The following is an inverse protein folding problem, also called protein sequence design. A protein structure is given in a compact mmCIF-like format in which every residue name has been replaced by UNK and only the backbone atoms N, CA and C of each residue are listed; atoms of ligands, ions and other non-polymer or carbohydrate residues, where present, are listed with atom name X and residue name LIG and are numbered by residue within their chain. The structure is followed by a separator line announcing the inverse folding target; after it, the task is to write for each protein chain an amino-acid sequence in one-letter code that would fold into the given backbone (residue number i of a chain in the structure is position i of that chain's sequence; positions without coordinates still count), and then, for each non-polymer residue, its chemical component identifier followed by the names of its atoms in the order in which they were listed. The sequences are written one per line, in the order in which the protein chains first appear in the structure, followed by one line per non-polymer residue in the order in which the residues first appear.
data_IF_621172099719
#
_entry.id   IF_621172099719
#
_cell.length_a   1.000
_cell.length_b   1.000
_cell.length_c   1.000
_cell.angle_alpha   90.00
_cell.angle_beta   90.00
_cell.angle_gamma   90.00
#
_symmetry.space_group_name_H-M   'P 1'
#
loop_
_entity.id
_entity.type
_entity.pdbx_description
1 polymer ?
#
# COMPACT_ATOMS: atom_id res chain seq x y z
N UNK A 1 -2.34 3.31 8.63
CA UNK A 1 -1.61 3.34 7.50
C UNK A 1 -1.91 1.58 6.85
N UNK A 2 -1.83 0.81 5.59
CA UNK A 2 -1.45 -0.50 5.13
C UNK A 2 -0.54 -1.20 5.99
N UNK A 3 0.45 -0.98 6.18
CA UNK A 3 2.11 -1.25 6.99
C UNK A 3 1.67 -1.29 8.25
N UNK A 4 1.31 0.04 8.64
CA UNK A 4 1.23 0.45 9.92
C UNK A 4 -0.20 -0.99 10.97
N UNK A 5 -0.88 -1.34 9.52
CA UNK A 5 -2.16 -2.10 10.54
C UNK A 5 -1.46 -3.49 10.31
N UNK A 6 -0.60 -4.13 9.72
CA UNK A 6 0.15 -5.32 10.12
C UNK A 6 1.27 -5.23 10.48
N UNK A 7 2.36 -4.44 10.93
CA UNK A 7 2.86 -4.23 11.52
C UNK A 7 2.63 -4.52 13.33
N UNK A 8 1.55 -3.92 13.30
CA UNK A 8 0.90 -4.16 15.42
C UNK A 8 0.19 -5.75 15.21
N UNK A 9 -0.04 -6.56 13.97
CA UNK A 9 -0.78 -7.56 13.92
C UNK A 9 -0.20 -8.53 13.47
N UNK A 10 1.53 -8.40 13.44
CA UNK A 10 2.45 -9.83 13.65
C UNK A 10 3.15 -9.70 12.65
N UNK A 11 3.45 -8.56 11.62
CA UNK A 11 4.41 -8.10 10.58
C UNK A 11 5.19 -6.80 11.55
N UNK A 12 5.81 -6.95 12.39
CA UNK A 12 6.56 -6.01 12.71
C UNK A 12 7.32 -5.63 12.35
N UNK A 13 7.96 -5.81 11.37
CA UNK A 13 8.97 -5.05 10.44
C UNK A 13 8.69 -4.15 9.44
N UNK A 14 7.57 -3.95 9.49
CA UNK A 14 6.70 -2.94 8.02
C UNK A 14 6.79 -1.77 8.28
N UNK A 15 7.06 -1.36 9.65
CA UNK A 15 7.48 0.01 10.01
C UNK A 15 8.83 -0.21 11.09
N UNK A 16 10.25 0.45 10.14
CA UNK A 16 10.84 0.23 11.32
C UNK A 16 11.26 1.01 12.13
N UNK A 17 11.79 0.81 12.98
CA UNK A 17 11.90 1.78 14.77
C UNK A 17 11.04 1.16 15.63
N UNK A 18 10.07 0.55 15.65
CA UNK A 18 9.12 0.01 16.30
C UNK A 18 7.61 -0.26 15.88
N UNK A 19 6.61 -0.19 17.02
CA UNK A 19 5.23 -0.34 16.31
C UNK A 19 4.26 1.19 15.59
N UNK A 20 3.82 0.84 14.64
CA UNK A 20 3.56 1.98 13.95
C UNK A 20 2.22 2.64 14.75
N UNK A 21 2.29 4.19 14.74
CA UNK A 21 1.57 5.19 15.25
C UNK A 21 0.16 4.60 14.73
N UNK A 22 -0.64 5.02 15.19
CA UNK A 22 -2.34 4.77 15.27
C UNK A 22 -2.47 6.27 14.45
N UNK A 23 -2.06 7.22 13.89
CA UNK A 23 -2.05 8.49 13.60
C UNK A 23 -0.48 9.03 13.02
N UNK A 24 -0.73 9.04 11.31
CA UNK A 24 0.10 10.17 10.84
C UNK A 24 0.23 11.45 10.60
N UNK A 25 -0.92 11.90 10.87
CA UNK A 25 -1.07 13.15 10.55
C UNK A 25 -0.55 14.31 11.19
N UNK A 26 0.53 15.23 10.16
CA UNK A 26 1.16 16.03 10.83
C UNK A 26 2.56 16.03 11.11
N UNK A 27 3.45 16.88 11.01
CA UNK A 27 5.00 16.87 11.10
C UNK A 27 5.80 16.58 11.97
N UNK A 28 5.05 15.22 13.13
CA UNK A 28 5.88 14.81 13.99
C UNK A 28 6.82 13.50 13.53
N UNK A 29 7.69 13.10 14.44
CA UNK A 29 8.85 11.73 14.26
C UNK A 29 8.08 10.76 14.51
N UNK A 30 6.79 10.26 13.35
CA UNK A 30 6.49 9.72 13.30
C UNK A 30 7.03 8.40 12.39
N UNK A 31 7.14 7.35 12.78
CA UNK A 31 7.84 5.92 11.97
C UNK A 31 6.94 5.89 10.99
N UNK A 32 5.61 5.81 10.76
CA UNK A 32 4.67 5.26 9.76
C UNK A 32 4.75 6.41 8.90
N UNK A 33 5.38 7.97 9.36
CA UNK A 33 5.58 8.71 8.22
C UNK A 33 6.71 8.51 7.37
N UNK A 34 8.05 8.10 8.15
CA UNK A 34 9.03 7.27 7.72
C UNK A 34 9.15 6.36 6.74
N UNK A 35 8.16 5.22 7.12
CA UNK A 35 8.47 4.31 6.35
C UNK A 35 7.28 4.25 4.98
N UNK A 36 6.27 5.29 4.97
CA UNK A 36 5.77 6.15 3.41
C UNK A 36 6.93 6.83 2.70
N UNK A 37 7.35 7.98 3.26
CA UNK A 37 8.25 8.53 2.41
C UNK A 37 9.79 9.11 3.82
N UNK A 38 10.62 8.56 3.48
CA UNK A 38 11.64 8.66 4.31
C UNK A 38 12.50 10.40 3.83
N UNK A 39 13.39 10.77 4.50
CA UNK A 39 13.82 12.01 4.89
C UNK A 39 14.61 11.94 3.50
N UNK A 40 15.40 10.64 3.21
CA UNK A 40 16.20 10.29 1.92
C UNK A 40 15.06 10.72 0.63
N UNK A 41 13.96 9.77 0.47
CA UNK A 41 12.92 10.08 -0.56
C UNK A 41 12.42 11.58 -0.94
N UNK A 42 12.04 12.33 0.46
CA UNK A 42 11.75 13.31 0.20
C UNK A 42 12.97 14.44 -0.17
N UNK A 43 14.26 14.05 -0.45
CA UNK A 43 15.55 15.05 -0.13
C UNK A 43 15.86 14.45 -2.08
N UNK A 44 15.44 13.39 -2.56
CA UNK A 44 15.80 12.77 -3.73
C UNK A 44 14.54 13.11 -4.40
N UNK A 45 13.45 13.21 -4.37
CA UNK A 45 12.16 12.89 -5.40
C UNK A 45 11.50 13.82 -4.86
N UNK A 46 11.45 14.84 -4.29
CA UNK A 46 10.52 15.67 -3.77
C UNK A 46 10.45 17.11 -3.61
N UNK A 47 11.61 17.37 -3.98
CA UNK A 47 12.33 18.97 -4.01
C UNK A 47 11.46 20.34 -4.37
N UNK A 48 10.61 19.70 -5.25
CA UNK A 48 9.89 21.14 -6.05
C UNK A 48 8.58 21.39 -4.77
N UNK A 49 8.03 20.23 -4.23
CA UNK A 49 7.09 20.23 -3.73
C UNK A 49 5.67 19.71 -4.33
N UNK A 50 4.70 19.90 -3.97
CA UNK A 50 3.39 18.89 -4.68
C UNK A 50 3.07 19.42 -5.85
N UNK A 51 2.81 18.47 -7.09
CA UNK A 51 2.61 18.42 -8.33
C UNK A 51 4.05 19.20 -8.91
N UNK A 52 5.18 19.07 -8.58
CA UNK A 52 6.00 19.20 -9.20
C UNK A 52 6.63 17.86 -9.64
N UNK A 53 7.43 18.61 -11.16
CA UNK A 53 8.12 17.34 -11.84
C UNK A 53 9.35 17.68 -12.69
N UNK A 54 10.12 16.66 -12.44
CA UNK A 54 11.87 17.41 -13.13
C UNK A 54 12.85 18.03 -11.98
N UNK A 55 12.47 17.51 -11.19
CA UNK A 55 12.75 18.51 -9.68
C UNK A 55 13.41 16.74 -8.78
N UNK A 56 13.80 15.86 -9.24
CA UNK A 56 14.76 14.37 -9.30
C UNK A 56 15.62 14.85 -8.87
N UNK A 57 16.61 14.88 -8.06
CA UNK A 57 18.49 15.29 -7.80
C UNK A 57 18.82 13.91 -8.88
N UNK A 58 20.12 14.62 -9.00
CA UNK A 58 21.52 13.25 -10.19
C UNK A 58 21.78 12.52 -9.01
N UNK A 59 21.65 11.11 -9.98
CA UNK A 59 22.19 9.78 -9.08
C UNK A 59 23.60 10.06 -8.12
N UNK A 60 23.95 9.23 -7.48
CA UNK A 60 23.13 8.20 -6.95
C UNK A 60 22.63 9.24 -5.93
N UNK A 61 21.64 8.00 -5.94
CA UNK A 61 20.29 8.53 -4.75
C UNK A 61 20.52 7.73 -3.38
N UNK A 62 20.16 7.73 -2.00
CA UNK A 62 19.88 6.81 -0.92
C UNK A 62 19.46 5.53 -1.56
N UNK A 63 19.71 4.44 -0.65
CA UNK A 63 19.10 3.44 -0.52
C UNK A 63 17.56 3.33 -0.49
N UNK A 64 17.07 2.75 -1.22
CA UNK A 64 15.67 2.31 -1.07
C UNK A 64 15.15 1.93 0.48
N UNK A 65 14.53 2.63 0.96
CA UNK A 65 14.36 2.05 2.27
C UNK A 65 12.36 2.73 3.01
N UNK A 66 12.00 3.37 2.22
CA UNK A 66 10.46 3.30 2.13
C UNK A 66 9.99 3.22 1.03
N UNK A 67 8.54 3.06 2.00
CA UNK A 67 7.12 2.28 0.38
C UNK A 67 7.57 3.67 -0.80
N UNK A 68 7.42 4.58 -0.83
CA UNK A 68 7.52 5.52 -1.99
C UNK A 68 8.50 5.41 -3.02
N UNK A 69 9.58 4.93 -1.98
CA UNK A 69 10.55 4.61 -3.23
C UNK A 69 10.34 3.51 -4.29
N UNK A 70 10.04 2.10 -3.39
CA UNK A 70 9.77 0.73 -3.99
C UNK A 70 8.43 1.53 -5.33
N UNK A 71 7.31 2.28 -4.77
CA UNK A 71 5.95 2.79 -5.91
C UNK A 71 6.20 3.21 -6.65
N UNK A 72 7.75 4.31 -6.57
CA UNK A 72 8.01 4.98 -7.68
C UNK A 72 7.24 6.13 -7.24
N UNK A 73 6.66 6.57 -6.08
CA UNK A 73 6.19 7.78 -6.09
C UNK A 73 7.28 8.97 -5.94
N UNK A 74 6.10 10.32 -6.28
CA UNK A 74 7.06 11.01 -7.08
C UNK A 74 8.37 11.30 -7.89
N UNK A 75 8.44 9.55 -8.32
CA UNK A 75 9.87 9.65 -9.42
C UNK A 75 9.96 10.11 -10.71
N UNK A 76 10.24 10.75 -11.28
CA UNK A 76 10.08 11.83 -12.85
C UNK A 76 10.82 10.37 -13.70
N UNK A 77 11.41 9.32 -13.07
CA UNK A 77 12.07 8.24 -14.36
C UNK A 77 10.38 7.18 -14.55
N UNK A 78 9.53 7.55 -13.69
CA UNK A 78 8.34 7.07 -13.94
C UNK A 78 7.27 7.95 -14.45
N UNK A 79 7.70 9.19 -14.65
CA UNK A 79 6.43 10.15 -14.84
C UNK A 79 5.48 10.39 -14.05
N UNK A 80 6.12 10.37 -12.91
CA UNK A 80 5.10 10.55 -11.41
C UNK A 80 5.70 11.88 -11.35
N UNK A 81 4.79 12.86 -11.22
CA UNK A 81 5.04 14.45 -10.01
C UNK A 81 5.15 13.87 -9.18
N UNK A 82 5.57 14.78 -8.38
CA UNK A 82 5.80 14.94 -6.57
C UNK A 82 4.17 14.66 -6.09
N UNK A 83 3.77 13.48 -5.13
CA UNK A 83 2.79 13.07 -4.33
C UNK A 83 1.96 11.84 -5.59
N UNK A 84 2.45 11.99 -6.65
CA UNK A 84 1.81 10.38 -7.68
C UNK A 84 2.22 9.28 -7.77
N UNK A 85 1.17 8.21 -7.60
CA UNK A 85 1.94 7.04 -8.20
C UNK A 85 1.03 6.77 -9.20
N UNK A 86 1.59 5.83 -10.14
CA UNK A 86 0.85 5.32 -11.00
C UNK A 86 0.52 3.55 -10.50
N UNK A 87 -1.00 3.25 -10.77
CA UNK A 87 -1.16 2.18 -10.86
C UNK A 87 -2.09 1.56 -11.35
N UNK A 88 -1.60 0.12 -12.32
CA UNK A 88 -2.25 -0.14 -13.11
C UNK A 88 -3.84 -1.39 -13.01
N UNK A 89 -4.32 -1.23 -14.50
CA UNK A 89 -5.70 -2.05 -13.95
C UNK A 89 -6.23 -2.64 -15.67
N UNK A 90 -6.97 -3.72 -15.23
CA UNK A 90 -7.37 -4.07 -16.83
C UNK A 90 -8.67 -3.42 -17.24
N UNK A 91 -9.23 -2.85 -17.89
CA UNK A 91 -9.89 -1.90 -18.50
C UNK A 91 -11.72 -2.44 -18.18
N UNK A 92 -11.30 -3.57 -18.56
CA UNK A 92 -12.65 -4.55 -18.62
C UNK A 92 -13.02 -4.74 -16.46
N UNK A 93 -12.30 -4.33 -15.69
CA UNK A 93 -12.51 -4.86 -14.30
C UNK A 93 -11.75 -6.02 -14.12
N UNK A 94 -11.17 -6.24 -14.09
CA UNK A 94 -10.51 -8.11 -14.17
C UNK A 94 -9.58 -7.82 -12.99
N UNK A 95 -9.22 -8.80 -11.99
CA UNK A 95 -7.80 -8.38 -11.77
C UNK A 95 -6.47 -8.26 -12.07
N UNK A 96 -5.90 -7.36 -11.96
CA UNK A 96 -4.46 -6.82 -12.44
C UNK A 96 -3.28 -7.31 -11.71
N UNK A 97 -2.90 -8.60 -11.78
CA UNK A 97 -1.81 -9.36 -10.76
C UNK A 97 0.20 -8.44 -10.95
N UNK A 98 0.87 -9.17 -10.12
CA UNK A 98 2.27 -8.57 -10.20
C UNK A 98 2.51 -10.03 -11.58
N UNK A 99 2.13 -10.74 -11.70
CA UNK A 99 2.45 -11.36 -13.07
C UNK A 99 1.85 -10.56 -14.15
N UNK A 100 0.75 -10.35 -14.21
CA UNK A 100 0.45 -8.78 -15.40
C UNK A 100 1.38 -7.83 -15.23
N UNK A 101 1.91 -7.13 -13.78
CA UNK A 101 2.88 -6.22 -14.52
C UNK A 101 4.30 -6.71 -15.02
N UNK A 102 4.91 -7.82 -14.42
CA UNK A 102 6.09 -8.15 -15.40
C UNK A 102 5.51 -8.69 -16.51
N UNK A 103 4.47 -9.29 -16.83
CA UNK A 103 3.79 -9.94 -18.44
C UNK A 103 4.24 -8.74 -19.59
N UNK A 104 3.55 -7.43 -19.12
CA UNK A 104 3.04 -5.93 -19.88
C UNK A 104 4.20 -5.11 -19.69
N UNK A 105 5.21 -5.74 -18.60
CA UNK A 105 6.74 -4.83 -18.58
C UNK A 105 6.64 -3.46 -17.91
N UNK A 106 5.77 -3.47 -17.09
CA UNK A 106 5.13 -2.50 -16.08
C UNK A 106 5.26 -2.69 -14.77
N UNK A 107 6.37 -3.35 -14.41
CA UNK A 107 6.50 -4.01 -12.66
C UNK A 107 7.36 -2.08 -12.12
N UNK A 108 8.02 -2.18 -12.58
CA UNK A 108 9.30 -0.89 -12.84
C UNK A 108 8.49 0.46 -11.97
N UNK A 109 6.85 0.44 -12.36
CA UNK A 109 6.72 1.76 -12.60
C UNK A 109 5.14 1.28 -11.90
N UNK A 110 4.94 0.34 -11.32
CA UNK A 110 3.53 0.38 -11.01
C UNK A 110 3.68 0.01 -9.30
N UNK A 111 2.86 0.97 -8.80
CA UNK A 111 2.97 1.43 -7.33
C UNK A 111 2.21 -0.21 -6.87
N UNK A 112 1.23 -0.93 -6.95
CA UNK A 112 1.01 -2.48 -6.59
C UNK A 112 2.50 -3.01 -6.34
N UNK A 113 3.14 -3.09 -7.99
CA UNK A 113 4.08 -4.30 -8.11
C UNK A 113 5.54 -3.42 -6.30
N UNK A 114 5.37 -2.17 -6.80
CA UNK A 114 6.27 -1.52 -5.47
C UNK A 114 5.92 -1.95 -3.79
N UNK A 115 4.55 -1.89 -3.84
CA UNK A 115 4.14 -2.36 -2.35
C UNK A 115 4.77 -4.06 -2.28
N UNK A 116 4.80 -4.89 -3.33
CA UNK A 116 4.98 -6.17 -3.05
C UNK A 116 6.80 -6.34 -2.95
N UNK A 117 7.54 -5.55 -3.38
CA UNK A 117 9.22 -4.92 -3.30
C UNK A 117 8.94 -4.65 -1.89
N UNK A 118 8.54 -3.87 -1.24
CA UNK A 118 8.77 -3.02 -0.11
C UNK A 118 8.51 -4.52 0.52
N UNK A 119 7.46 -4.85 0.41
CA UNK A 119 6.85 -6.16 1.17
C UNK A 119 8.02 -7.20 1.85
N UNK A 120 8.83 -7.37 0.25
CA UNK A 120 9.68 -8.29 0.26
C UNK A 120 11.12 -8.05 0.88
N UNK A 121 11.17 -6.54 1.04
CA UNK A 121 12.44 -5.73 1.64
C UNK A 121 12.19 -6.04 3.10
N UNK A 122 10.92 -6.14 3.53
CA UNK A 122 10.28 -5.50 4.94
C UNK A 122 11.16 -7.88 5.66
N UNK A 123 11.13 -8.44 4.79
CA UNK A 123 10.63 -10.00 5.13
C UNK A 123 10.15 -10.58 4.98
N UNK A 124 9.21 -9.95 4.25
CA UNK A 124 7.87 -10.84 4.05
C UNK A 124 7.40 -11.27 2.65
N UNK A 125 6.64 -12.08 2.05
CA UNK A 125 5.45 -11.95 0.86
C UNK A 125 4.65 -11.76 1.10
N UNK A 126 4.08 -11.73 -0.70
CA UNK A 126 2.38 -11.55 -0.58
C UNK A 126 2.11 -12.64 -1.36
N UNK A 127 1.07 -13.48 -0.64
CA UNK A 127 0.37 -14.50 -1.50
C UNK A 127 -1.31 -14.53 -2.58
N UNK A 128 -1.04 -13.01 -1.94
CA UNK A 128 -2.08 -12.54 -2.81
C UNK A 128 -1.59 -11.08 -3.32
N UNK A 129 -1.68 -10.13 -4.42
CA UNK A 129 -1.28 -8.70 -4.62
C UNK A 129 -1.95 -8.77 -6.41
N UNK A 130 -3.34 -7.77 -5.86
CA UNK A 130 -3.36 -7.02 -7.32
C UNK A 130 -4.14 -5.96 -7.05
N UNK A 131 -4.57 -5.46 -8.10
CA UNK A 131 -5.26 -4.02 -8.54
C UNK A 131 -6.48 -4.35 -9.08
N UNK A 132 -7.76 -3.84 -8.86
CA UNK A 132 -9.10 -4.13 -9.52
C UNK A 132 -9.95 -2.97 -9.45
N UNK A 133 -10.50 -3.09 -10.38
CA UNK A 133 -11.31 -1.55 -10.78
C UNK A 133 -12.75 -2.20 -9.76
N UNK A 134 -13.40 -1.20 -9.44
CA UNK A 134 -14.59 -1.15 -8.50
C UNK A 134 -15.97 -1.75 -9.43
N UNK A 135 -16.78 -2.55 -9.30
CA UNK A 135 -17.83 -2.93 -9.71
C UNK A 135 -19.06 -1.72 -10.27
N UNK A 136 -18.56 -0.43 -9.02
CA UNK A 136 -19.84 0.99 -8.76
C UNK A 136 -19.32 1.89 -10.46
N UNK A 137 -18.08 0.97 -11.25
CA UNK A 137 -17.89 1.90 -12.45
C UNK A 137 -18.81 1.12 -13.47
N UNK A 138 -19.25 0.21 -13.18
CA UNK A 138 -20.49 -0.53 -14.14
C UNK A 138 -19.55 -1.70 -15.22
N UNK A 139 -18.36 -1.90 -14.41
CA UNK A 139 -17.59 -3.25 -14.97
C UNK A 139 -18.19 -4.25 -14.50
N UNK A 140 -18.36 -5.61 -15.54
CA UNK A 140 -18.82 -7.07 -15.36
C UNK A 140 -17.60 -7.89 -14.29
N UNK A 141 -16.49 -7.44 -14.35
CA UNK A 141 -15.45 -7.83 -13.57
C UNK A 141 -15.20 -7.20 -12.00
N UNK A 142 -15.74 -6.46 -12.03
CA UNK A 142 -15.31 -5.09 -11.01
C UNK A 142 -15.17 -5.59 -9.66
N UNK A 143 -14.32 -5.52 -8.42
CA UNK A 143 -14.41 -5.69 -7.09
C UNK A 143 -15.22 -5.46 -6.78
N UNK A 144 -16.54 -5.91 -5.73
CA UNK A 144 -17.85 -5.42 -5.02
C UNK A 144 -17.37 -5.33 -3.84
N UNK A 145 -18.27 -4.47 -3.40
CA UNK A 145 -18.33 -4.01 -1.71
C UNK A 145 -19.03 -5.69 -0.84
N UNK A 146 -19.27 -6.70 -1.44
CA UNK A 146 -19.46 -7.52 -0.75
C UNK A 146 -18.26 -8.70 -0.73
N UNK A 147 -17.08 -8.44 -1.55
CA UNK A 147 -16.11 -9.00 -1.60
C UNK A 147 -15.19 -7.87 -0.34
N UNK A 148 -15.09 -6.41 -0.61
CA UNK A 148 -14.43 -5.74 0.71
C UNK A 148 -14.49 -6.36 1.64
N UNK A 149 -16.21 -6.71 2.06
CA UNK A 149 -16.30 -6.81 3.26
C UNK A 149 -16.28 -8.29 3.77
N UNK A 150 -15.66 -9.00 2.73
CA UNK A 150 -15.21 -10.49 3.01
C UNK A 150 -13.77 -10.20 3.13
N UNK A 151 -13.21 -9.73 2.78
CA UNK A 151 -11.37 -9.36 3.26
C UNK A 151 -11.35 -8.61 4.49
N UNK A 152 -11.71 -7.38 5.17
CA UNK A 152 -12.31 -6.72 6.53
C UNK A 152 -12.48 -7.93 7.80
N UNK A 153 -13.99 -8.88 6.87
CA UNK A 153 -14.13 -9.87 7.97
C UNK A 153 -12.66 -10.92 8.01
N UNK A 154 -12.26 -11.55 7.14
CA UNK A 154 -11.24 -12.30 7.19
C UNK A 154 -9.87 -11.60 7.95
N UNK A 155 -9.82 -10.10 8.69
CA UNK A 155 -8.71 -9.33 8.65
C UNK A 155 -8.03 -8.45 7.96
N UNK A 156 -8.23 -9.10 6.67
CA UNK A 156 -7.39 -8.52 5.98
C UNK A 156 -7.78 -6.62 5.21
N UNK A 157 -6.66 -5.98 5.31
CA UNK A 157 -6.88 -4.70 4.82
C UNK A 157 -6.78 -4.41 3.28
N UNK A 158 -7.62 -3.30 2.68
CA UNK A 158 -7.96 -3.16 1.35
C UNK A 158 -7.77 -1.69 1.20
N UNK A 159 -6.70 -1.20 0.22
CA UNK A 159 -6.29 -0.26 -0.35
C UNK A 159 -6.82 0.64 -1.23
N UNK A 160 -7.55 1.17 -1.15
CA UNK A 160 -8.99 2.17 -1.51
C UNK A 160 -8.47 3.47 -2.27
N UNK A 161 -8.85 3.42 -3.77
CA UNK A 161 -8.30 4.48 -4.45
C UNK A 161 -8.78 5.45 -4.96
N UNK A 162 -8.84 6.85 -4.86
CA UNK A 162 -10.30 7.90 -5.66
C UNK A 162 -9.19 8.46 -6.55
N UNK A 163 -9.82 9.60 -7.28
CA UNK A 163 -9.02 10.18 -7.95
C UNK A 163 -7.88 11.08 -7.68
N UNK A 164 -6.68 10.74 -7.81
CA UNK A 164 -5.29 11.23 -7.07
C UNK A 164 -4.97 11.35 -5.19
N UNK A 165 -5.73 10.08 -4.70
CA UNK A 165 -5.60 9.78 -3.28
C UNK A 165 -5.64 8.42 -3.29
N UNK A 166 -5.38 7.78 -2.50
CA UNK A 166 -5.23 6.54 -2.09
C UNK A 166 -5.34 6.55 -0.30
N UNK A 167 -6.09 5.42 0.15
CA UNK A 167 -6.36 5.16 1.21
C UNK A 167 -6.76 4.11 1.66
N UNK A 168 -6.13 3.44 3.14
CA UNK A 168 -6.31 2.79 3.38
C UNK A 168 -8.21 2.36 4.28
N UNK A 169 -8.91 1.04 3.63
CA UNK A 169 -10.11 0.75 4.32
C UNK A 169 -9.74 -0.31 5.03
N UNK A 170 -10.64 0.02 6.74
CA UNK A 170 -10.30 -0.76 7.49
C UNK A 170 -11.54 -1.33 8.35
N UNK A 171 -12.75 -1.16 7.64
CA UNK A 171 -13.91 -1.50 8.36
C UNK A 171 -14.95 -0.92 6.81
N UNK A 172 -16.52 -1.32 7.53
CA UNK A 172 -17.56 -0.88 6.53
C UNK A 172 -18.59 -0.75 7.68
N UNK A 173 -19.65 0.24 7.10
CA UNK A 173 -20.97 0.61 7.95
C UNK A 173 -22.02 -0.39 6.45
N UNK A 174 -22.13 -1.62 6.77
CA UNK A 174 -23.25 -2.19 5.84
C UNK A 174 -24.13 -1.72 5.77
N UNK A 175 -24.98 -1.09 6.45
CA UNK A 175 -26.14 -0.48 6.55
C UNK A 175 -26.32 0.33 5.90
N UNK A 176 -24.97 1.49 5.64
CA UNK A 176 -25.08 2.82 4.44
C UNK A 176 -24.25 2.34 3.68
N UNK A 177 -23.79 1.29 3.18
CA UNK A 177 -22.96 1.06 2.16
C UNK A 177 -21.49 1.64 2.22
N UNK A 178 -21.00 1.60 2.93
CA UNK A 178 -20.04 2.93 3.18
C UNK A 178 -18.69 2.00 3.27
N UNK A 179 -17.62 2.59 3.45
CA UNK A 179 -16.56 2.15 3.45
C UNK A 179 -15.39 2.83 4.87
N UNK A 180 -15.06 2.68 6.05
CA UNK A 180 -14.26 3.07 6.96
C UNK A 180 -12.40 3.26 6.55
N UNK A 181 -12.39 4.79 6.63
CA UNK A 181 -11.24 4.85 5.61
C UNK A 181 -10.15 5.34 6.77
N UNK A 182 -9.31 5.24 7.22
CA UNK A 182 -7.87 5.68 7.43
C UNK A 182 -6.95 6.59 5.93
N UNK A 183 -7.17 8.37 6.19
CA UNK A 183 -7.08 9.29 5.89
C UNK A 183 -5.31 9.92 6.44
N UNK A 184 -4.47 9.90 5.06
CA UNK A 184 -3.20 10.84 5.59
C UNK A 184 -3.59 12.19 5.37
N UNK A 185 -4.45 12.79 5.03
CA UNK A 185 -4.35 14.05 4.99
C UNK A 185 -4.62 15.01 6.02
N UNK A 186 -6.38 14.35 7.00
CA UNK A 186 -6.26 14.87 8.22
C UNK A 186 -6.92 13.59 9.50
N UNK A 187 -6.77 14.00 10.40
CA UNK A 187 -6.91 13.54 11.81
C UNK A 187 -8.64 12.87 12.00
N UNK A 188 -8.94 11.40 12.30
CA UNK A 188 -10.11 11.83 12.62
C UNK A 188 -11.16 10.04 12.10
N UNK A 189 -12.21 10.06 12.27
CA UNK A 189 -12.77 9.44 11.64
C UNK A 189 -13.60 9.44 10.11
N UNK A 190 -12.97 8.56 8.51
CA UNK A 190 -13.46 9.33 7.79
C UNK A 190 -14.35 7.71 7.08
N UNK A 191 -15.23 8.46 5.93
CA UNK A 191 -15.92 6.92 5.43
C UNK A 191 -16.54 8.05 4.05
N UNK A 192 -16.30 6.91 3.24
CA UNK A 192 -17.42 7.28 1.87
C UNK A 192 -18.83 6.15 1.94
N UNK A 193 -19.53 6.20 0.74
CA UNK A 193 -20.09 5.26 0.27
C UNK A 193 -19.42 4.23 -0.27
N UNK A 194 -19.52 3.13 -0.81
CA UNK A 194 -18.92 2.38 -1.85
C UNK A 194 -19.23 2.83 -3.32
N UNK A 195 -18.19 3.26 -4.28
CA UNK A 195 -18.54 3.87 -5.56
C UNK A 195 -18.72 4.99 -5.62
N UNK A 196 -18.94 5.48 -4.15
CA UNK A 196 -19.13 7.12 -3.84
C UNK A 196 -17.71 8.35 -4.48
N UNK A 197 -18.02 9.45 -3.90
CA UNK A 197 -16.50 10.04 -3.88
C UNK A 197 -16.33 10.36 -2.37
N UNK A 198 -14.84 10.42 -2.01
CA UNK A 198 -14.01 11.35 -1.02
C UNK A 198 -13.89 12.25 -0.96
N UNK A 199 -14.22 13.68 -0.38
CA UNK A 199 -13.57 14.63 -0.86
C UNK A 199 -13.90 15.27 -2.03
N UNK A 200 -14.82 14.94 -2.86
CA UNK A 200 -14.95 15.16 -4.61
C UNK A 200 -13.87 14.34 -5.29
N UNK A 201 -13.99 13.57 -4.76
CA UNK A 201 -12.55 12.99 -5.87
C UNK A 201 -13.26 11.22 -5.66
N UNK A 202 -13.51 10.83 -6.69
CA UNK A 202 -14.04 9.31 -7.32
C UNK A 202 -13.48 8.11 -6.94
N UNK A 203 -13.66 7.61 -5.99
CA UNK A 203 -13.46 5.51 -6.12
C UNK A 203 -13.70 5.39 -7.23
N UNK A 204 -12.56 5.17 -7.65
CA UNK A 204 -12.42 4.32 -8.85
C UNK A 204 -11.90 2.50 -8.78
N UNK A 205 -11.42 2.14 -7.78
CA UNK A 205 -10.31 1.14 -7.64
C UNK A 205 -9.89 0.86 -6.40
N UNK A 206 -9.66 -0.93 -5.91
CA UNK A 206 -8.59 -0.88 -5.24
C UNK A 206 -7.42 -1.52 -5.49
N UNK A 207 -6.55 -1.70 -4.50
CA UNK A 207 -5.40 -3.38 -4.45
C UNK A 207 -5.78 -3.86 -3.05
N UNK A 208 -5.55 -4.90 -3.40
CA UNK A 208 -5.62 -6.06 -2.17
C UNK A 208 -4.38 -7.31 -2.16
N UNK A 209 -4.12 -7.01 -0.88
CA UNK A 209 -3.28 -7.64 -0.39
C UNK A 209 -3.46 -8.64 0.45
N UNK A 210 -2.26 -10.31 0.45
CA UNK A 210 -2.17 -11.22 1.43
C UNK A 210 -1.22 -11.37 1.80
N UNK A 211 -0.62 -11.10 3.20
CA UNK A 211 1.20 -11.17 3.45
C UNK A 211 1.40 -12.47 3.92
N UNK A 212 2.10 -13.13 3.85
CA UNK A 212 2.84 -14.15 4.74
C UNK A 212 3.97 -14.25 5.30
N UNK A 213 4.55 -14.61 5.97
CA UNK A 213 6.07 -15.07 6.20
C UNK A 213 6.96 -15.68 5.14
N UNK A 214 8.06 -14.68 4.89
CA UNK A 214 8.73 -15.07 3.89
C UNK A 214 9.12 -16.98 4.16
N UNK A 215 9.48 -18.30 3.46
CA UNK A 215 9.73 -19.33 3.27
C UNK A 215 11.48 -19.18 4.47
N UNK A 216 12.38 -18.58 4.20
CA UNK A 216 13.28 -18.24 4.58
C UNK A 216 12.68 -17.96 6.30
N UNK A 217 12.32 -17.41 6.58
CA UNK A 217 11.99 -16.62 8.11
C UNK A 217 11.29 -17.59 8.90
N UNK A 218 10.48 -18.83 7.78
CA UNK A 218 9.13 -19.83 8.42
C UNK A 218 11.24 -21.42 8.54
N UNK A 219 11.92 -21.63 7.94
CA UNK A 219 12.66 -22.25 7.98
C UNK A 219 13.80 -22.18 9.16
N UNK A 220 14.10 -20.48 9.76
CA UNK A 220 14.90 -20.15 10.78
C UNK A 220 13.85 -20.57 12.26
N UNK A 221 12.80 -19.99 12.34
CA UNK A 221 11.97 -20.19 13.52
C UNK A 221 11.72 -21.50 13.37
N UNK A 222 11.53 -22.64 12.64
CA UNK A 222 11.45 -23.91 12.60
C UNK A 222 12.75 -24.70 13.55
N UNK A 223 13.93 -24.09 12.49
CA UNK A 223 15.39 -24.82 13.55
C UNK A 223 15.27 -24.14 14.82
N UNK A 224 15.05 -22.60 15.37
CA UNK A 224 14.80 -22.49 16.38
C UNK A 224 14.62 -22.89 17.64
N UNK A 225 13.17 -23.27 16.75
CA UNK A 225 12.46 -24.12 18.20
C UNK A 225 13.14 -25.19 18.39
N UNK A 226 13.36 -26.26 17.33
CA UNK A 226 14.20 -27.66 17.35
C UNK A 226 15.47 -27.21 18.36
N UNK A 227 16.45 -26.26 18.31
CA UNK A 227 17.80 -25.84 19.25
C UNK A 227 17.44 -25.78 20.38
N UNK A 228 15.93 -25.42 20.65
CA UNK A 228 15.63 -24.94 22.24
C UNK A 228 14.87 -26.22 22.82
N UNK A 229 14.35 -27.23 22.33
CA UNK A 229 14.08 -28.50 22.44
C UNK A 229 15.20 -29.72 22.74
N UNK A 230 16.35 -29.52 22.12
CA UNK A 230 17.41 -30.00 22.33
C UNK A 230 18.62 -29.88 23.63
N UNK A 231 17.87 -28.67 24.14
CA UNK A 231 18.72 -28.23 25.76
C UNK A 231 18.02 -28.73 26.76
N UNK A 232 17.20 -29.79 27.19
CA UNK A 232 16.32 -30.78 27.60
C UNK A 232 17.38 -32.28 28.46
#
# INVERSE_FOLDING_TARGET
MLAGYYDVRGFGNLVPGGDAENSTYGSGPYLANNAIASSGHISDFYAGGYLAFGDDVASPWHSFDCLADFMGTSQDAYNNVNGGTTFYFFTDGYAFTENDAVTYSVSDSSGMYGIGEYVNYAGYDTSVLYNQYVDALGLDYGFTFAQYIAEIDAGKPVLIHVDGHSMYGYGYDSAADSVLLHDTWTQGLHSMTWGGSYSGLEHYGVTVLTLVPEPATIALLCLGGLMLRRRK
#
